data_IF_456065126732
#
_entry.id   IF_456065126732
#
_cell.length_a   1.000
_cell.length_b   1.000
_cell.length_c   1.000
_cell.angle_alpha   90.00
_cell.angle_beta   90.00
_cell.angle_gamma   90.00
#
_symmetry.space_group_name_H-M   'P 1'
#
loop_
_entity.id
_entity.type
_entity.pdbx_description
1 polymer ?
#
# COMPACT_ATOMS: atom_id res chain seq x y z
N UNK A 1 9.35 -5.99 21.82
CA UNK A 1 8.06 -4.51 21.63
C UNK A 1 6.59 -4.98 21.72
N UNK A 2 5.73 -5.13 23.24
CA UNK A 2 4.16 -5.29 23.06
C UNK A 2 3.95 -3.90 22.67
N UNK A 3 2.85 -3.62 21.81
CA UNK A 3 2.09 -3.06 21.38
C UNK A 3 1.18 -4.13 20.04
N UNK A 4 -0.22 -3.20 20.44
CA UNK A 4 -1.48 -3.44 19.84
C UNK A 4 -1.67 -2.94 17.93
N UNK A 5 -2.07 -4.11 17.53
CA UNK A 5 -2.07 -3.79 16.28
C UNK A 5 -3.44 -3.63 15.55
N UNK A 6 -3.99 -2.46 14.78
CA UNK A 6 -5.29 -2.25 14.44
C UNK A 6 -4.87 -2.49 12.87
N UNK A 7 -6.18 -3.25 12.53
CA UNK A 7 -6.56 -3.03 10.95
C UNK A 7 -7.82 -1.98 10.72
N UNK A 8 -6.78 -0.94 9.85
CA UNK A 8 -7.98 -0.09 9.40
C UNK A 8 -7.98 -0.37 7.86
N UNK A 9 -9.38 0.03 7.90
CA UNK A 9 -9.96 0.31 6.00
C UNK A 9 -11.25 1.52 6.26
N UNK A 10 -10.86 1.99 5.26
CA UNK A 10 -12.10 3.30 4.49
C UNK A 10 -13.00 2.68 3.33
N UNK A 11 -13.97 2.19 3.62
CA UNK A 11 -15.19 1.66 2.64
C UNK A 11 -16.13 1.18 3.22
N UNK A 12 -17.29 0.92 2.35
CA UNK A 12 -18.52 0.16 2.95
C UNK A 12 -18.44 -1.40 3.65
N UNK A 13 -19.69 -1.96 3.60
CA UNK A 13 -20.19 -2.83 4.40
C UNK A 13 -18.93 -4.41 3.45
N UNK A 14 -18.88 -4.37 2.63
CA UNK A 14 -17.83 -5.38 1.62
C UNK A 14 -16.62 -5.58 2.37
N UNK A 15 -15.67 -4.59 2.81
CA UNK A 15 -14.43 -4.88 3.21
C UNK A 15 -14.34 -5.31 4.61
N UNK A 16 -15.44 -5.47 5.00
CA UNK A 16 -15.77 -6.34 6.80
C UNK A 16 -14.87 -7.73 6.46
N UNK A 17 -15.18 -8.38 5.33
CA UNK A 17 -14.79 -9.23 5.13
C UNK A 17 -13.02 -9.70 5.27
N UNK A 18 -12.22 -8.65 4.72
CA UNK A 18 -10.84 -8.59 4.91
C UNK A 18 -10.23 -8.18 5.96
N UNK A 19 -11.23 -7.04 6.72
CA UNK A 19 -10.56 -7.04 8.08
C UNK A 19 -10.46 -8.61 8.88
N UNK A 20 -12.02 -8.86 8.69
CA UNK A 20 -11.73 -10.56 9.20
C UNK A 20 -10.43 -11.16 9.24
N UNK A 21 -10.26 -11.45 8.15
CA UNK A 21 -8.99 -12.01 7.44
C UNK A 21 -7.72 -11.70 7.99
N UNK A 22 -7.46 -10.19 8.04
CA UNK A 22 -6.71 -9.77 9.07
C UNK A 22 -6.74 -10.32 10.39
N UNK A 23 -7.55 -10.02 11.02
CA UNK A 23 -7.91 -10.49 12.54
C UNK A 23 -7.97 -12.11 12.60
N UNK A 24 -8.08 -12.72 11.65
CA UNK A 24 -7.78 -14.42 11.69
C UNK A 24 -5.93 -14.67 12.00
N UNK A 25 -5.16 -13.72 11.16
CA UNK A 25 -3.89 -13.84 11.22
C UNK A 25 -3.29 -12.83 12.46
N UNK A 26 -3.98 -12.41 13.35
CA UNK A 26 -3.71 -11.94 14.60
C UNK A 26 -3.73 -10.17 14.87
N UNK A 27 -4.46 -9.88 13.96
CA UNK A 27 -4.10 -8.45 14.85
C UNK A 27 -5.74 -7.98 15.78
N UNK A 28 -5.33 -7.39 16.47
CA UNK A 28 -5.96 -7.27 17.90
C UNK A 28 -6.79 -6.44 17.74
N UNK A 29 -7.13 -5.56 16.92
CA UNK A 29 -8.79 -4.93 16.87
C UNK A 29 -8.95 -4.32 15.12
N UNK A 30 -10.12 -4.68 14.66
CA UNK A 30 -10.38 -3.97 13.45
C UNK A 30 -11.59 -2.89 13.35
N UNK A 31 -10.92 -1.86 12.29
CA UNK A 31 -11.64 -0.60 12.19
C UNK A 31 -11.70 -0.48 10.86
N UNK A 32 -13.39 0.07 10.35
CA UNK A 32 -13.33 0.63 9.16
C UNK A 32 -14.21 1.81 9.59
N UNK A 33 -14.19 2.53 8.74
CA UNK A 33 -14.29 4.04 8.34
C UNK A 33 -15.64 3.73 7.26
N UNK A 34 -16.87 4.40 7.66
CA UNK A 34 -17.80 4.30 6.99
C UNK A 34 -18.18 4.56 5.58
N UNK A 35 -17.78 4.83 4.35
CA UNK A 35 -17.65 5.47 3.22
C UNK A 35 -18.03 4.29 1.90
N UNK A 36 -19.22 4.93 1.62
CA UNK A 36 -19.85 4.50 0.25
C UNK A 36 -18.96 4.94 -0.96
N UNK A 37 -19.27 6.09 -0.63
CA UNK A 37 -18.41 7.27 -1.81
C UNK A 37 -16.88 7.04 -2.43
N UNK A 38 -17.06 7.12 -3.75
CA UNK A 38 -15.26 6.98 -4.50
C UNK A 38 -15.05 8.30 -4.08
N UNK A 39 -13.46 8.46 -3.87
CA UNK A 39 -12.96 9.30 -2.94
C UNK A 39 -11.93 9.26 -3.80
N UNK A 40 -11.34 10.80 -4.67
CA UNK A 40 -9.44 10.86 -4.69
C UNK A 40 -8.85 10.50 -3.40
N UNK A 41 -7.32 10.28 -4.36
CA UNK A 41 -6.19 10.10 -3.18
C UNK A 41 -6.18 11.38 -2.21
N UNK A 42 -6.79 12.81 -2.27
CA UNK A 42 -6.52 13.39 -1.50
C UNK A 42 -7.68 13.33 -0.37
N UNK A 43 -9.15 13.29 -0.98
CA UNK A 43 -9.48 13.27 0.05
C UNK A 43 -9.82 11.69 1.07
N UNK A 44 -9.56 10.25 0.35
CA UNK A 44 -8.57 9.28 1.54
C UNK A 44 -8.08 9.89 2.23
N UNK A 45 -6.86 9.78 2.03
CA UNK A 45 -5.91 10.38 2.91
C UNK A 45 -5.65 11.35 4.32
N UNK A 46 -7.71 12.06 3.58
CA UNK A 46 -7.48 13.03 4.80
C UNK A 46 -8.44 12.12 6.00
N UNK A 47 -9.38 11.62 5.21
CA UNK A 47 -10.00 10.52 6.07
C UNK A 47 -9.09 9.77 6.99
N UNK A 48 -8.74 8.62 6.31
CA UNK A 48 -7.60 8.22 7.23
C UNK A 48 -6.12 8.82 8.25
N UNK A 49 -5.99 10.26 7.94
CA UNK A 49 -5.35 10.87 8.87
C UNK A 49 -6.21 11.19 10.26
N UNK A 50 -7.61 11.64 9.80
CA UNK A 50 -8.41 11.59 10.96
C UNK A 50 -8.66 10.51 11.67
N UNK A 51 -8.67 9.23 11.04
CA UNK A 51 -9.20 7.86 12.06
C UNK A 51 -8.03 7.82 12.39
N UNK A 52 -6.58 7.95 12.29
CA UNK A 52 -5.11 7.53 12.50
C UNK A 52 -5.02 8.36 13.63
N UNK A 53 -5.10 9.35 13.74
CA UNK A 53 -5.16 10.36 15.12
C UNK A 53 -6.12 9.99 16.11
N UNK A 54 -7.08 9.35 15.64
CA UNK A 54 -8.21 9.19 16.65
C UNK A 54 -8.16 8.20 17.34
N UNK A 55 -7.75 7.27 16.65
CA UNK A 55 -6.96 5.80 16.94
C UNK A 55 -5.86 5.95 18.15
N UNK A 56 -5.16 7.29 18.12
CA UNK A 56 -3.80 7.33 18.86
C UNK A 56 -2.56 6.35 18.48
N UNK A 57 -2.83 5.87 17.18
CA UNK A 57 -1.32 5.38 16.52
C UNK A 57 -0.01 5.88 16.49
N UNK A 58 0.51 5.05 16.93
CA UNK A 58 2.43 6.21 16.98
C UNK A 58 3.14 5.71 15.55
N UNK A 59 2.68 4.14 15.33
CA UNK A 59 3.55 3.52 13.77
C UNK A 59 1.91 3.34 12.95
N UNK A 60 2.33 3.60 11.26
CA UNK A 60 1.66 3.44 10.57
C UNK A 60 2.02 2.37 9.29
N UNK A 61 1.50 1.55 9.49
CA UNK A 61 2.75 0.75 8.06
C UNK A 61 1.41 0.57 6.68
N UNK A 62 1.43 0.67 5.80
CA UNK A 62 1.01 0.97 4.81
C UNK A 62 1.54 -0.25 3.71
N UNK A 63 0.65 -0.51 2.51
CA UNK A 63 1.32 -1.30 1.10
C UNK A 63 1.88 0.62 0.53
N UNK A 64 2.92 -0.12 -0.15
CA UNK A 64 3.59 0.60 -1.45
C UNK A 64 2.68 1.35 -2.12
N UNK A 65 2.18 0.24 -2.72
CA UNK A 65 1.32 1.16 -3.82
C UNK A 65 -0.32 0.12 -4.09
N UNK A 66 -1.23 0.65 -4.22
CA UNK A 66 -2.35 -0.74 -4.87
C UNK A 66 -2.28 -0.84 -6.11
N UNK A 67 -2.67 -2.00 -6.46
CA UNK A 67 -2.35 -2.88 -7.47
C UNK A 67 -3.13 -2.20 -9.28
N UNK A 68 -4.15 -1.72 -8.75
CA UNK A 68 -5.06 -0.65 -9.77
C UNK A 68 -4.97 0.45 -10.38
N UNK A 69 -4.35 1.36 -9.08
CA UNK A 69 -4.01 2.86 -9.51
C UNK A 69 -2.47 2.96 -9.63
N UNK A 70 -1.72 1.73 -8.94
CA UNK A 70 -0.10 2.26 -8.85
C UNK A 70 0.38 3.61 -8.45
N UNK A 71 -0.85 4.17 -7.66
CA UNK A 71 -0.53 5.96 -7.26
C UNK A 71 0.59 5.80 -6.39
N UNK A 72 0.80 4.88 -5.49
CA UNK A 72 2.46 4.90 -4.44
C UNK A 72 1.63 6.29 -3.13
N UNK A 73 0.68 7.12 -3.20
CA UNK A 73 0.80 8.24 -2.44
C UNK A 73 0.17 8.33 -1.11
N UNK A 74 -0.58 7.33 -0.55
CA UNK A 74 -1.19 6.89 0.24
C UNK A 74 -0.37 7.35 1.69
N UNK A 75 0.51 6.33 1.65
CA UNK A 75 1.22 6.73 2.60
C UNK A 75 2.23 7.99 2.83
N UNK A 76 2.96 8.35 2.05
CA UNK A 76 3.39 9.47 1.82
C UNK A 76 2.34 10.75 2.47
N UNK A 77 1.32 10.82 1.49
CA UNK A 77 -0.02 11.72 1.79
C UNK A 77 -0.12 11.67 3.25
N UNK A 78 -0.77 10.20 3.80
CA UNK A 78 -0.83 10.13 5.21
C UNK A 78 -0.31 10.85 6.11
N UNK A 79 1.37 10.78 5.86
CA UNK A 79 2.25 11.33 6.62
C UNK A 79 2.58 12.98 6.95
N UNK A 80 2.64 13.45 5.28
CA UNK A 80 1.95 15.07 5.58
C UNK A 80 1.33 15.36 6.20
N UNK A 81 0.05 14.72 6.25
CA UNK A 81 -1.44 14.93 6.83
C UNK A 81 -1.18 15.07 8.63
N UNK A 82 -0.44 14.49 8.96
CA UNK A 82 0.03 14.15 10.27
C UNK A 82 0.94 14.78 10.89
N UNK A 83 1.76 15.18 10.11
CA UNK A 83 3.38 15.92 10.53
C UNK A 83 3.86 14.85 11.02
N UNK A 84 3.78 13.92 10.73
CA UNK A 84 5.05 12.60 10.83
C UNK A 84 6.01 12.47 9.92
N UNK A 85 6.71 11.62 10.37
CA UNK A 85 8.35 10.94 9.57
C UNK A 85 7.58 9.89 8.67
N UNK A 86 8.16 9.71 6.87
CA UNK A 86 7.79 9.17 5.94
C UNK A 86 8.68 8.17 6.15
N UNK A 87 8.45 6.61 5.58
CA UNK A 87 9.78 6.18 4.65
C UNK A 87 9.34 5.15 3.88
N UNK A 88 9.34 5.13 2.36
CA UNK A 88 8.80 4.52 1.54
C UNK A 88 9.55 3.12 1.12
N UNK A 89 8.76 2.49 0.74
CA UNK A 89 9.43 0.83 -0.05
C UNK A 89 10.12 0.61 0.86
N UNK A 90 9.83 0.13 2.87
CA UNK A 90 10.70 -0.78 3.15
C UNK A 90 10.75 -1.80 2.96
N UNK A 91 11.64 -2.45 2.88
CA UNK A 91 11.81 -4.37 3.02
C UNK A 91 11.97 -5.09 4.45
N UNK A 92 11.95 -4.17 5.29
CA UNK A 92 12.42 -4.91 6.98
C UNK A 92 11.93 -3.55 7.44
N UNK A 93 11.51 -4.20 8.76
CA UNK A 93 11.13 -3.41 10.09
C UNK A 93 11.87 -4.42 11.34
N UNK A 94 12.24 -3.13 11.97
CA UNK A 94 12.53 -3.38 13.74
C UNK A 94 12.18 -2.30 14.80
N UNK A 95 12.05 -3.19 15.99
CA UNK A 95 11.72 -2.03 16.89
C UNK A 95 12.95 -2.45 18.15
N UNK A 96 13.97 -2.11 18.33
CA UNK A 96 14.85 -2.13 19.82
C UNK A 96 15.14 -0.38 20.39
N UNK A 97 14.10 -0.33 20.76
CA UNK A 97 14.40 1.27 21.81
C UNK A 97 14.00 2.07 20.71
N UNK A 98 13.97 1.60 19.39
CA UNK A 98 13.16 2.80 18.29
C UNK A 98 13.34 1.88 16.69
N UNK A 99 12.25 3.07 16.14
CA UNK A 99 12.07 2.30 14.88
C UNK A 99 13.40 2.34 13.95
N UNK A 100 13.81 1.15 13.61
CA UNK A 100 15.04 0.85 12.36
C UNK A 100 14.34 0.51 10.93
N UNK A 101 14.10 0.91 9.99
CA UNK A 101 13.74 0.29 8.21
C UNK A 101 15.29 0.59 7.97
N UNK A 102 14.88 -0.97 7.08
CA UNK A 102 15.45 -1.15 5.60
C UNK A 102 14.81 -0.65 4.54
N UNK A 103 15.40 0.14 3.64
CA UNK A 103 14.45 0.41 2.37
C UNK A 103 15.86 0.49 0.70
N UNK A 104 15.53 -0.10 0.24
CA UNK A 104 16.54 -0.06 -1.26
C UNK A 104 16.84 1.48 -1.42
N UNK A 105 18.12 1.20 -1.82
CA UNK A 105 18.80 2.46 -2.25
C UNK A 105 20.43 2.03 -2.92
N UNK A 106 20.07 2.91 -3.99
CA UNK A 106 21.30 3.10 -5.37
C UNK A 106 22.05 1.79 -5.16
N UNK A 107 21.77 0.87 -5.72
CA UNK A 107 22.59 -0.52 -5.48
C UNK A 107 22.92 -1.32 -4.27
N UNK A 108 21.62 -1.56 -3.32
CA UNK A 108 21.73 -1.85 -1.68
C UNK A 108 20.53 -1.85 -1.23
N UNK A 109 21.13 -2.35 0.04
CA UNK A 109 19.86 -1.22 0.88
C UNK A 109 20.38 -0.42 2.06
N UNK A 110 19.81 0.68 2.44
CA UNK A 110 19.98 1.46 3.64
C UNK A 110 19.49 1.36 4.88
N UNK A 111 19.94 1.36 5.77
CA UNK A 111 19.06 0.76 7.47
C UNK A 111 18.95 2.43 8.05
N UNK A 112 17.80 2.91 8.23
CA UNK A 112 17.45 4.31 8.56
C UNK A 112 16.71 3.79 9.71
N UNK A 113 17.32 5.08 10.89
CA UNK A 113 16.31 5.17 12.26
C UNK A 113 14.86 6.20 11.82
N UNK A 114 13.99 5.87 12.50
CA UNK A 114 13.18 6.38 12.15
C UNK A 114 12.45 7.47 13.06
N UNK A 115 12.64 8.22 13.68
CA UNK A 115 11.53 9.10 14.85
C UNK A 115 9.78 8.43 14.83
N UNK A 116 9.70 8.27 15.96
CA UNK A 116 7.92 8.18 16.25
C UNK A 116 7.39 9.39 16.20
N UNK A 117 6.12 9.83 16.29
CA UNK A 117 5.78 9.05 15.09
C UNK A 117 5.82 8.91 13.68
N UNK A 118 5.79 8.06 13.01
CA UNK A 118 5.64 7.56 11.64
C UNK A 118 4.82 6.65 10.87
N UNK A 119 4.79 7.09 9.77
CA UNK A 119 4.06 6.47 8.26
C UNK A 119 4.95 5.17 8.00
N UNK A 120 5.17 4.18 7.62
CA UNK A 120 6.32 3.35 6.52
C UNK A 120 5.37 2.95 5.27
N UNK A 121 5.49 2.75 4.12
CA UNK A 121 4.47 1.94 3.11
C UNK A 121 6.03 0.77 2.84
N UNK A 122 5.27 -0.24 2.68
CA UNK A 122 6.01 -1.41 2.70
C UNK A 122 5.95 -2.30 1.17
N UNK A 123 7.24 -2.62 0.63
CA UNK A 123 7.21 -3.43 -0.06
C UNK A 123 7.52 -5.02 -0.05
N UNK A 124 7.53 -6.13 -1.01
CA UNK A 124 8.05 -7.29 -0.47
C UNK A 124 9.53 -7.35 0.01
N UNK A 125 9.19 -7.57 1.39
CA UNK A 125 10.30 -7.92 1.65
C UNK A 125 11.00 -9.84 2.27
N UNK A 126 11.45 -10.22 3.54
CA UNK A 126 11.82 -11.19 2.97
C UNK A 126 11.24 -12.33 4.30
N UNK A 127 10.32 -11.28 5.11
CA UNK A 127 8.93 -11.84 6.17
C UNK A 127 8.32 -12.33 5.56
N UNK A 128 8.11 -13.75 6.22
CA UNK A 128 7.38 -14.71 5.73
C UNK A 128 5.38 -14.71 6.39
N UNK A 129 4.98 -14.30 5.52
CA UNK A 129 3.26 -13.99 6.05
C UNK A 129 2.91 -15.14 6.96
N UNK A 130 2.33 -14.62 8.16
CA UNK A 130 1.53 -15.54 8.81
C UNK A 130 0.47 -16.31 8.43
N UNK A 131 0.21 -17.41 8.51
CA UNK A 131 -1.27 -18.16 7.69
C UNK A 131 -1.98 -18.19 9.23
N UNK A 132 -3.56 -18.06 8.66
CA UNK A 132 -4.04 -18.16 9.98
C UNK A 132 -4.44 -19.53 10.51
N UNK A 133 -4.62 -19.69 11.98
CA UNK A 133 -4.81 -21.12 12.52
C UNK A 133 -6.49 -20.87 12.89
N UNK A 134 -6.98 -22.01 13.34
CA UNK A 134 -8.12 -22.64 13.11
C UNK A 134 -8.56 -21.78 14.75
N UNK A 135 -8.45 -21.68 15.56
CA UNK A 135 -8.84 -20.51 16.14
C UNK A 135 -8.54 -19.11 16.08
N UNK A 136 -7.62 -18.44 15.72
CA UNK A 136 -7.50 -17.30 14.99
C UNK A 136 -8.78 -17.20 13.73
N UNK A 137 -9.22 -18.13 12.84
CA UNK A 137 -10.04 -18.16 12.02
C UNK A 137 -11.64 -17.87 12.96
N UNK A 138 -12.10 -19.14 14.00
CA UNK A 138 -12.70 -18.86 15.08
C UNK A 138 -12.87 -17.78 15.47
N UNK A 139 -12.12 -17.06 16.25
CA UNK A 139 -12.26 -15.60 16.73
C UNK A 139 -12.55 -14.44 15.92
N UNK A 140 -11.73 -14.66 14.68
CA UNK A 140 -12.48 -13.85 13.74
C UNK A 140 -14.05 -13.85 13.44
N UNK A 141 -14.18 -14.74 13.47
CA UNK A 141 -15.82 -15.20 12.79
C UNK A 141 -16.78 -14.37 13.87
N UNK A 142 -16.24 -14.09 14.94
CA UNK A 142 -16.88 -13.99 15.88
C UNK A 142 -17.20 -12.48 16.49
N UNK A 143 -15.53 -11.97 15.83
CA UNK A 143 -15.11 -10.27 15.95
C UNK A 143 -16.05 -9.43 15.31
N UNK A 144 -16.37 -8.34 16.29
CA UNK A 144 -17.52 -7.31 15.75
C UNK A 144 -16.13 -6.75 14.92
N UNK A 145 -16.41 -5.83 14.06
CA UNK A 145 -15.98 -4.25 13.55
C UNK A 145 -16.34 -3.13 13.87
N UNK A 146 -15.18 -2.85 14.13
CA UNK A 146 -15.40 -1.14 15.03
C UNK A 146 -16.32 -0.31 13.87
N UNK A 147 -16.93 0.41 13.92
CA UNK A 147 -17.35 1.12 12.76
C UNK A 147 -17.69 3.01 12.66
N UNK A 148 -16.27 3.49 12.38
CA UNK A 148 -15.89 5.13 12.36
C UNK A 148 -16.61 5.76 11.33
N UNK A 149 -17.59 6.97 11.94
CA UNK A 149 -18.15 7.54 10.77
C UNK A 149 -17.27 9.11 10.77
N UNK A 150 -16.77 9.48 9.52
CA UNK A 150 -15.59 10.50 9.35
C UNK A 150 -16.39 11.19 8.00
N UNK A 151 -16.62 12.33 8.18
CA UNK A 151 -16.72 13.47 7.23
C UNK A 151 -16.00 13.51 6.16
N UNK A 152 -16.11 13.30 5.14
CA UNK A 152 -15.09 12.79 3.51
C UNK A 152 -15.63 14.36 2.94
N UNK A 153 -13.99 15.00 2.58
CA UNK A 153 -13.52 16.00 1.82
C UNK A 153 -14.22 15.90 0.70
N UNK A 154 -14.63 16.99 -0.08
CA UNK A 154 -15.08 16.99 -1.59
C UNK A 154 -13.62 16.69 -2.33
N UNK A 155 -14.20 15.67 -3.24
CA UNK A 155 -13.15 15.30 -4.13
C UNK A 155 -12.40 16.06 -5.18
N UNK A 156 -11.31 16.53 -5.19
CA UNK A 156 -10.36 17.75 -5.96
C UNK A 156 -10.38 16.70 -7.43
N UNK A 157 -10.20 15.52 -7.57
CA UNK A 157 -10.64 15.06 -9.05
C UNK A 157 -11.28 14.01 -9.02
N UNK A 158 -12.06 13.36 -10.43
CA UNK A 158 -13.13 12.85 -10.71
C UNK A 158 -12.27 11.81 -12.08
N UNK A 159 -12.73 10.77 -12.07
CA UNK A 159 -12.61 9.62 -13.12
C UNK A 159 -13.67 10.15 -14.16
N UNK A 160 -12.75 11.00 -15.45
CA UNK A 160 -14.05 11.02 -16.59
C UNK A 160 -14.76 9.63 -17.34
N UNK A 161 -13.76 8.63 -17.98
CA UNK A 161 -13.57 7.63 -18.38
C UNK A 161 -12.70 6.83 -18.69
N UNK A 162 -12.81 5.26 -18.22
CA UNK A 162 -11.61 4.57 -18.53
C UNK A 162 -12.25 4.04 -19.88
N UNK A 163 -11.09 3.81 -20.85
CA UNK A 163 -11.14 3.08 -22.12
C UNK A 163 -9.81 2.43 -22.47
N UNK A 164 -9.98 1.22 -23.12
CA UNK A 164 -8.88 0.45 -23.08
C UNK A 164 -7.82 1.20 -24.10
N UNK A 165 -6.65 0.99 -23.84
CA UNK A 165 -5.23 1.21 -25.15
C UNK A 165 -5.99 0.68 -26.24
N UNK A 166 -5.04 1.58 -27.16
CA UNK A 166 -5.41 0.96 -28.66
C UNK A 166 -4.47 -0.28 -28.98
N UNK A 167 -4.94 -0.99 -29.76
CA UNK A 167 -4.25 -2.33 -29.41
C UNK A 167 -3.12 -2.02 -30.29
N UNK A 168 -2.37 -2.38 -29.84
CA UNK A 168 -0.82 -2.33 -30.29
C UNK A 168 -0.35 -3.35 -31.68
N UNK A 169 0.19 -2.88 -32.45
CA UNK A 169 0.35 -3.27 -34.05
C UNK A 169 0.95 -4.72 -34.04
N UNK A 170 0.60 -5.76 -34.42
CA UNK A 170 1.49 -7.04 -34.52
C UNK A 170 3.68 -6.73 -34.61
N UNK A 171 3.86 -7.20 -33.43
CA UNK A 171 5.15 -7.39 -33.36
C UNK A 171 5.94 -8.14 -34.43
N UNK A 172 6.96 -7.68 -34.90
CA UNK A 172 7.81 -8.61 -35.68
C UNK A 172 9.06 -9.92 -34.75
N UNK A 173 8.62 -10.76 -35.40
CA UNK A 173 9.61 -12.39 -34.71
C UNK A 173 10.54 -12.73 -35.30
N UNK A 174 12.27 -12.46 -34.76
CA UNK A 174 13.29 -12.76 -35.68
C UNK A 174 13.75 -13.96 -35.22
N UNK A 175 14.15 -15.11 -35.66
CA UNK A 175 14.80 -15.98 -35.55
C UNK A 175 16.51 -16.48 -35.16
N UNK A 176 16.64 -16.87 -34.78
CA UNK A 176 18.71 -17.51 -34.68
C UNK A 176 19.64 -15.84 -34.38
N UNK A 177 20.82 -16.26 -34.41
CA UNK A 177 21.91 -15.08 -34.07
C UNK A 177 21.94 -14.56 -35.20
N UNK A 178 21.56 -14.95 -36.35
CA UNK A 178 22.07 -14.42 -37.82
C UNK A 178 21.07 -12.63 -38.12
N UNK A 179 20.31 -13.14 -37.34
CA UNK A 179 19.39 -11.91 -37.36
C UNK A 179 19.06 -10.83 -36.55
N UNK A 180 20.92 -11.18 -35.67
CA UNK A 180 20.64 -9.91 -34.23
C UNK A 180 21.37 -8.79 -34.90
N UNK A 181 21.53 -8.46 -35.96
CA UNK A 181 22.23 -7.09 -37.11
C UNK A 181 21.52 -6.38 -37.11
N UNK A 182 20.17 -7.46 -37.83
CA UNK A 182 19.39 -6.53 -38.31
C UNK A 182 17.91 -5.87 -36.97
N UNK A 183 17.87 -6.93 -36.05
CA UNK A 183 17.42 -6.61 -34.91
C UNK A 183 17.69 -5.22 -34.37
N UNK A 184 19.18 -5.10 -33.93
CA UNK A 184 20.00 -3.94 -33.80
C UNK A 184 19.83 -2.84 -35.03
N UNK A 185 19.54 -2.72 -35.61
CA UNK A 185 19.48 -1.70 -36.34
C UNK A 185 17.85 -1.44 -36.74
N UNK A 186 17.13 -2.18 -37.03
CA UNK A 186 15.40 -1.57 -36.44
C UNK A 186 15.78 -1.38 -34.88
N UNK A 187 16.06 -1.55 -34.03
CA UNK A 187 15.93 -1.09 -32.55
C UNK A 187 16.32 0.40 -32.66
N UNK A 188 17.44 1.10 -33.75
CA UNK A 188 18.03 1.99 -33.53
C UNK A 188 17.15 3.01 -34.97
N UNK A 189 16.56 2.47 -35.94
CA UNK A 189 16.05 3.38 -36.96
C UNK A 189 14.59 3.33 -36.84
N UNK A 190 14.03 2.48 -35.76
CA UNK A 190 12.58 2.33 -35.59
C UNK A 190 11.91 2.75 -34.11
N UNK A 191 12.88 2.12 -33.67
CA UNK A 191 12.20 2.35 -32.12
C UNK A 191 13.14 3.34 -31.23
N UNK A 192 13.81 3.62 -31.57
CA UNK A 192 15.17 4.95 -31.03
C UNK A 192 15.39 4.71 -29.80
N UNK A 193 15.68 3.13 -29.58
CA UNK A 193 15.97 3.04 -27.89
C UNK A 193 17.84 2.62 -28.02
N UNK A 194 18.36 2.71 -28.85
CA UNK A 194 19.75 2.22 -28.85
C UNK A 194 20.42 3.53 -29.58
#
# INVERSE_FOLDING_TARGET
>A
GGGEVTALTVGGTGAEKILKDAKAIGVDHIVRVDVEAEMDSNALQSVLAKAVADLGAEVVYCGKSAADTGAGSTGPGLAERLGWASVSNIVGASFDGGLSVVTPSGGGNAKLSVPIPAVVSCDKGDLKVRKPNVKGIMQAKRASVDVHSIEVPASSVSVVNHALPPAKPAGKSYEGGAAAAEVAQLLRDEANVL
#
